data_IF_163565018980
#
_entry.id   IF_163565018980
#
_cell.length_a   1.000
_cell.length_b   1.000
_cell.length_c   1.000
_cell.angle_alpha   90.00
_cell.angle_beta   90.00
_cell.angle_gamma   90.00
#
_symmetry.space_group_name_H-M   'P 1'
#
loop_
_entity.id
_entity.type
_entity.pdbx_description
1 polymer ?
#
# COMPACT_ATOMS: atom_id res chain seq x y z
N UNK A 1 -9.13 5.21 -1.21
CA UNK A 1 -9.68 5.31 -2.46
C UNK A 1 -11.46 5.12 -2.49
N UNK A 2 -11.86 3.86 -1.92
CA UNK A 2 -12.96 3.40 -1.99
C UNK A 2 -13.94 4.50 -1.12
N UNK A 3 -13.39 5.13 -0.33
CA UNK A 3 -14.37 6.00 0.74
C UNK A 3 -14.29 7.34 -0.11
N UNK A 4 -13.24 7.94 -0.78
CA UNK A 4 -13.49 9.20 -1.79
C UNK A 4 -14.43 9.21 -2.76
N UNK A 5 -14.73 8.12 -3.25
CA UNK A 5 -15.47 7.72 -4.70
C UNK A 5 -16.85 7.59 -3.80
N UNK A 6 -17.02 6.83 -2.54
CA UNK A 6 -18.50 7.34 -2.20
C UNK A 6 -18.84 8.39 -1.78
N UNK A 7 -18.24 8.87 -1.60
CA UNK A 7 -18.13 10.30 -0.94
C UNK A 7 -18.64 11.46 -2.15
N UNK A 8 -17.62 11.16 -3.19
CA UNK A 8 -17.96 11.92 -4.78
C UNK A 8 -19.27 11.75 -5.15
N UNK A 9 -19.40 10.09 -5.24
CA UNK A 9 -20.83 9.62 -5.49
C UNK A 9 -21.93 10.35 -4.84
N UNK A 10 -22.24 10.45 -3.59
CA UNK A 10 -23.05 10.64 -2.67
C UNK A 10 -23.20 12.59 -3.06
N UNK A 11 -22.15 12.87 -3.43
CA UNK A 11 -22.29 14.74 -3.60
C UNK A 11 -22.69 14.94 -5.47
N UNK A 12 -22.95 13.70 -6.28
CA UNK A 12 -23.17 13.86 -7.06
C UNK A 12 -22.25 13.99 -8.65
N UNK A 13 -20.80 13.83 -8.02
CA UNK A 13 -19.37 14.08 -8.49
C UNK A 13 -18.93 12.80 -9.85
N UNK A 14 -19.79 12.27 -10.55
CA UNK A 14 -19.75 11.47 -11.56
C UNK A 14 -18.99 11.77 -12.51
N UNK A 15 -18.72 12.61 -12.86
CA UNK A 15 -17.68 13.40 -14.05
C UNK A 15 -16.59 13.41 -13.62
N UNK A 16 -16.25 13.57 -12.12
CA UNK A 16 -14.61 13.90 -11.66
C UNK A 16 -13.86 13.06 -12.21
N UNK A 17 -12.84 13.60 -13.00
CA UNK A 17 -11.73 12.41 -13.37
C UNK A 17 -10.74 11.97 -11.88
N UNK A 18 -10.55 10.36 -12.31
CA UNK A 18 -9.62 9.78 -11.24
C UNK A 18 -8.37 10.18 -10.82
N UNK A 19 -7.92 11.13 -11.79
CA UNK A 19 -6.83 11.87 -11.67
C UNK A 19 -7.32 12.76 -10.11
N UNK A 20 -8.26 13.44 -9.67
CA UNK A 20 -8.36 13.95 -8.65
C UNK A 20 -8.45 13.47 -7.49
N UNK A 21 -8.62 11.48 -7.12
CA UNK A 21 -8.28 11.08 -6.04
C UNK A 21 -7.51 10.44 -6.34
N UNK A 22 -6.09 10.99 -6.94
CA UNK A 22 -4.43 10.66 -6.90
C UNK A 22 -4.38 10.37 -4.80
N UNK A 23 -3.52 9.58 -4.91
CA UNK A 23 -2.91 9.88 -3.19
C UNK A 23 -1.68 9.80 -3.98
N UNK A 24 -0.74 10.43 -3.17
CA UNK A 24 1.00 10.25 -3.46
C UNK A 24 1.08 8.81 -2.58
N UNK A 25 2.06 8.06 -2.98
CA UNK A 25 2.61 6.92 -2.18
C UNK A 25 3.77 6.99 -1.53
N UNK A 26 4.56 6.03 -0.95
CA UNK A 26 6.02 6.01 -0.54
C UNK A 26 6.45 5.28 -1.49
N UNK A 27 7.86 5.73 -1.50
CA UNK A 27 8.54 4.67 -2.90
C UNK A 27 9.87 4.46 -2.10
N UNK A 28 10.21 3.48 -2.01
CA UNK A 28 11.36 2.89 -0.92
C UNK A 28 12.36 2.34 -2.30
N UNK A 29 13.59 1.90 -1.79
CA UNK A 29 14.85 1.84 -2.55
C UNK A 29 15.00 -0.13 -2.20
N UNK A 30 14.68 -0.85 -3.38
CA UNK A 30 14.87 -2.03 -2.91
C UNK A 30 15.90 -3.01 -2.22
N UNK A 31 17.20 -1.68 -1.39
CA UNK A 31 18.17 -2.27 -0.21
C UNK A 31 17.14 -1.78 1.21
N UNK A 32 15.98 -1.41 1.05
CA UNK A 32 15.37 -1.58 2.50
C UNK A 32 15.47 -2.56 3.17
N UNK A 33 15.39 -2.75 4.37
CA UNK A 33 15.06 -4.36 5.31
C UNK A 33 13.80 -3.53 5.37
N UNK A 34 12.90 -4.81 5.75
CA UNK A 34 11.81 -5.25 5.92
C UNK A 34 11.38 -4.22 7.54
N UNK A 35 11.87 -4.23 8.26
CA UNK A 35 12.28 -3.63 9.62
C UNK A 35 12.08 -2.38 9.37
N UNK A 36 12.80 -1.81 8.39
CA UNK A 36 12.83 -0.28 8.07
C UNK A 36 11.84 0.06 7.37
N UNK A 37 11.40 -1.00 6.46
CA UNK A 37 10.26 -0.71 6.00
C UNK A 37 8.39 -0.39 6.87
N UNK A 38 8.39 -1.46 7.60
CA UNK A 38 7.75 -1.32 8.65
C UNK A 38 7.72 -0.26 9.47
N UNK A 39 8.77 0.32 9.86
CA UNK A 39 8.89 1.48 10.84
C UNK A 39 7.88 2.87 10.40
N UNK A 40 8.55 2.76 8.88
CA UNK A 40 8.13 3.91 7.78
C UNK A 40 6.76 3.93 7.49
N UNK A 41 6.21 2.97 7.32
CA UNK A 41 4.73 2.27 6.74
C UNK A 41 3.85 3.00 7.88
N UNK A 42 4.39 2.52 9.05
CA UNK A 42 3.53 2.04 10.60
C UNK A 42 3.61 4.21 10.72
N UNK A 43 4.36 4.94 10.32
CA UNK A 43 4.57 6.35 10.99
C UNK A 43 3.87 7.18 9.84
N UNK A 44 3.92 6.85 8.70
CA UNK A 44 2.87 7.49 7.40
C UNK A 44 1.57 7.41 7.45
N UNK A 45 1.11 5.79 8.00
CA UNK A 45 0.04 5.33 8.25
C UNK A 45 -0.56 5.14 6.92
N UNK A 46 0.49 4.68 6.26
CA UNK A 46 0.71 3.96 4.70
C UNK A 46 0.16 1.99 4.96
N UNK A 47 -0.98 1.73 3.98
CA UNK A 47 -0.52 0.20 3.96
C UNK A 47 0.33 -0.47 2.52
N UNK A 48 0.56 0.74 1.78
CA UNK A 48 1.25 0.38 0.42
C UNK A 48 2.31 1.33 -0.02
N UNK A 49 3.41 0.69 -0.43
CA UNK A 49 4.32 1.30 -0.68
C UNK A 49 4.62 0.75 -2.38
N UNK A 50 5.50 1.51 -3.29
CA UNK A 50 6.32 1.45 -4.54
C UNK A 50 7.64 0.91 -3.78
N UNK A 51 8.39 0.16 -4.92
CA UNK A 51 9.71 -0.22 -4.76
C UNK A 51 10.46 0.25 -6.13
N UNK A 52 11.82 1.07 -5.75
CA UNK A 52 12.22 0.80 -6.90
C UNK A 52 13.56 -0.05 -7.26
N UNK A 53 14.43 0.48 -8.29
CA UNK A 53 15.58 0.16 -7.94
C UNK A 53 17.16 1.24 -8.56
N UNK A 54 18.54 1.57 -8.25
CA UNK A 54 18.84 2.65 -8.36
C UNK A 54 18.76 3.49 -9.51
N UNK A 55 18.44 3.00 -10.60
CA UNK A 55 17.90 3.94 -12.15
C UNK A 55 16.27 4.46 -11.61
N UNK A 56 15.77 4.28 -10.57
CA UNK A 56 14.00 4.72 -10.78
C UNK A 56 13.16 3.67 -11.49
N UNK A 57 13.41 2.14 -11.71
CA UNK A 57 12.40 2.02 -12.23
C UNK A 57 12.33 0.64 -11.43
N UNK A 58 10.60 0.99 -11.22
CA UNK A 58 9.79 -0.27 -10.66
C UNK A 58 10.23 -1.46 -10.72
N UNK A 59 10.33 -1.80 -9.48
CA UNK A 59 10.43 -3.17 -8.87
C UNK A 59 9.05 -4.11 -8.69
N UNK A 60 8.08 -3.25 -8.09
CA UNK A 60 6.79 -3.82 -7.75
C UNK A 60 6.55 -2.62 -6.51
N UNK A 61 5.04 -3.26 -5.92
CA UNK A 61 4.84 -2.85 -4.93
C UNK A 61 5.04 -3.60 -3.62
N UNK A 62 4.85 -2.98 -1.68
CA UNK A 62 5.00 -3.88 -0.74
C UNK A 62 3.41 -3.25 -0.06
N UNK A 63 3.37 -4.06 0.71
CA UNK A 63 2.03 -4.01 1.48
C UNK A 63 2.29 -4.36 2.77
N UNK A 64 1.78 -3.68 3.66
CA UNK A 64 2.17 -3.50 5.12
C UNK A 64 1.58 -4.68 5.72
N UNK A 65 1.30 -5.85 5.35
CA UNK A 65 0.71 -7.29 5.30
C UNK A 65 2.07 -8.34 5.24
N UNK A 66 2.48 -8.04 4.07
CA UNK A 66 3.41 -8.87 3.65
C UNK A 66 4.77 -8.71 4.64
N UNK A 67 5.20 -7.36 4.93
CA UNK A 67 6.24 -6.86 5.49
C UNK A 67 5.93 -7.52 7.23
N UNK A 68 5.00 -7.28 7.66
CA UNK A 68 4.51 -8.05 8.71
C UNK A 68 4.79 -9.42 8.89
N UNK A 69 4.00 -10.20 7.61
CA UNK A 69 4.57 -11.94 7.62
C UNK A 69 5.75 -11.94 7.73
N UNK A 70 6.72 -11.21 6.82
CA UNK A 70 8.56 -11.41 6.80
C UNK A 70 8.78 -11.24 8.17
N UNK A 71 8.65 -9.98 9.12
CA UNK A 71 9.50 -9.98 10.45
C UNK A 71 8.61 -10.67 11.36
N UNK A 72 7.70 -11.88 11.15
CA UNK A 72 6.92 -12.67 12.41
C UNK A 72 7.49 -14.24 11.13
N UNK A 73 7.89 -13.95 10.60
CA UNK A 73 8.16 -15.65 9.63
C UNK A 73 6.58 -16.28 9.62
N UNK A 74 5.27 -15.51 9.84
CA UNK A 74 4.28 -16.71 9.71
C UNK A 74 3.83 -15.88 8.57
N UNK A 75 2.23 -16.50 8.14
CA UNK A 75 1.46 -16.24 6.78
C UNK A 75 0.12 -15.54 7.81
N UNK A 76 -0.18 -14.60 7.45
CA UNK A 76 -1.71 -13.69 8.31
C UNK A 76 -2.84 -13.89 7.31
N UNK A 77 -3.47 -15.12 7.90
CA UNK A 77 -4.35 -15.59 7.33
C UNK A 77 -5.77 -14.54 8.08
N UNK A 78 -6.77 -14.20 7.27
CA UNK A 78 -7.78 -13.44 7.06
C UNK A 78 -9.20 -14.33 7.57
N UNK A 79 -9.58 -13.93 8.33
CA UNK A 79 -10.99 -14.96 8.84
C UNK A 79 -12.07 -15.10 7.50
N UNK A 80 -11.59 -14.52 6.44
CA UNK A 80 -12.14 -15.24 5.63
C UNK A 80 -11.74 -16.25 4.35
N UNK A 81 -10.53 -16.27 4.29
CA UNK A 81 -9.42 -16.78 3.96
C UNK A 81 -9.60 -18.46 3.59
N UNK A 82 -10.48 -19.06 3.08
CA UNK A 82 -10.33 -20.33 2.87
C UNK A 82 -8.94 -21.55 3.13
N UNK A 83 -9.11 -21.94 4.09
CA UNK A 83 -7.65 -22.93 4.36
C UNK A 83 -8.22 -24.22 2.84
N UNK A 84 -7.24 -23.83 2.41
CA UNK A 84 -6.78 -24.88 1.49
C UNK A 84 -6.03 -26.40 1.70
#
# INVERSE_FOLDING_TARGET
LKSDLLVAQAKGLFNTPLSEFRRNFLVFPETLTASQIFDQLMHEKSHLALVVDEYGTVQGIVTLEDVVETLIGLEITDELDKVE
#
